data_IF_507750308234
#
_entry.id   IF_507750308234
#
_cell.length_a   1.000
_cell.length_b   1.000
_cell.length_c   1.000
_cell.angle_alpha   90.00
_cell.angle_beta   90.00
_cell.angle_gamma   90.00
#
_symmetry.space_group_name_H-M   'P 1'
#
loop_
_entity.id
_entity.type
_entity.pdbx_description
1 polymer ?
#
# COMPACT_ATOMS: atom_id res chain seq x y z
N UNK A 1 10.21 -0.61 7.12
CA UNK A 1 10.79 0.31 5.81
C UNK A 1 12.10 0.95 5.82
N UNK A 2 12.76 1.49 5.42
CA UNK A 2 14.10 2.03 5.53
C UNK A 2 14.27 3.08 4.61
N UNK A 3 14.91 4.14 5.74
CA UNK A 3 15.55 5.70 4.33
C UNK A 3 16.81 5.65 4.15
N UNK A 4 17.27 5.97 3.58
CA UNK A 4 18.33 5.70 3.08
C UNK A 4 19.28 4.16 3.65
N UNK A 5 20.67 3.58 3.44
CA UNK A 5 21.09 2.13 4.12
C UNK A 5 21.43 2.43 5.34
N UNK A 6 20.93 2.55 5.90
CA UNK A 6 20.78 2.69 7.95
C UNK A 6 19.73 2.93 8.87
N UNK A 7 18.62 3.72 8.46
CA UNK A 7 17.18 4.42 8.80
C UNK A 7 16.55 3.37 8.82
N UNK A 8 15.92 2.06 9.73
CA UNK A 8 14.79 1.17 10.07
C UNK A 8 13.96 2.44 9.73
N UNK A 9 12.99 2.14 8.88
CA UNK A 9 11.45 3.18 9.72
C UNK A 9 10.46 2.52 9.69
N UNK A 10 9.82 2.27 10.71
CA UNK A 10 8.11 1.55 10.81
C UNK A 10 8.52 0.15 11.88
N UNK A 11 9.51 0.56 12.65
CA UNK A 11 8.89 -0.47 13.80
C UNK A 11 7.91 -0.61 14.38
N UNK A 12 7.40 -1.49 14.78
CA UNK A 12 5.72 -1.64 15.67
C UNK A 12 6.34 -2.51 16.87
N UNK A 13 6.51 -1.56 17.59
CA UNK A 13 6.92 -2.67 19.00
C UNK A 13 5.90 -3.41 19.38
N UNK A 14 6.23 -4.54 19.80
CA UNK A 14 5.05 -5.46 20.21
C UNK A 14 4.12 -5.16 21.45
N UNK A 15 4.83 -4.01 22.32
CA UNK A 15 4.44 -3.47 23.27
C UNK A 15 3.25 -2.66 23.18
N UNK A 16 3.29 -1.75 21.80
CA UNK A 16 1.95 -1.07 21.32
C UNK A 16 1.29 -1.65 20.74
N UNK A 17 1.70 -2.13 19.82
CA UNK A 17 0.91 -3.12 18.71
C UNK A 17 0.83 -4.88 18.83
N UNK A 18 -0.31 -5.39 20.22
CA UNK A 18 0.11 -6.60 20.75
C UNK A 18 -0.62 -7.30 19.79
N UNK A 19 -1.30 -6.82 18.66
CA UNK A 19 -2.13 -7.71 17.69
C UNK A 19 -1.23 -8.02 16.54
N UNK A 20 -0.04 -7.52 16.37
CA UNK A 20 1.03 -7.50 15.51
C UNK A 20 2.47 -7.73 15.94
N UNK A 21 2.44 -8.43 17.91
CA UNK A 21 3.62 -8.13 18.68
C UNK A 21 4.51 -9.56 17.54
N UNK A 22 3.74 -10.49 17.24
CA UNK A 22 4.16 -11.70 16.34
C UNK A 22 4.47 -12.03 15.38
N UNK A 23 3.30 -11.62 14.30
CA UNK A 23 3.60 -11.51 12.93
C UNK A 23 2.18 -11.13 12.36
N UNK A 24 2.20 -10.48 11.46
CA UNK A 24 1.11 -10.26 10.46
C UNK A 24 0.24 -11.35 9.90
N UNK A 25 -1.21 -11.88 9.75
CA UNK A 25 -1.79 -12.72 8.96
C UNK A 25 -2.19 -11.85 7.27
N UNK A 26 -1.67 -10.61 7.24
CA UNK A 26 -2.47 -9.58 5.86
C UNK A 26 -1.75 -8.73 5.87
N UNK A 27 -1.18 -8.31 4.59
CA UNK A 27 -0.28 -7.46 4.00
C UNK A 27 -0.62 -7.01 3.01
N UNK A 28 -1.24 -5.19 3.12
CA UNK A 28 -1.90 -4.72 1.88
C UNK A 28 -0.98 -3.16 1.83
N UNK A 29 -0.91 -3.20 0.81
CA UNK A 29 -0.19 -1.71 0.36
C UNK A 29 -1.07 -0.74 -0.49
N UNK A 30 -1.07 0.44 0.05
CA UNK A 30 -2.19 1.39 -1.00
C UNK A 30 -2.23 3.04 -0.57
N UNK A 31 -3.48 3.29 -0.84
CA UNK A 31 -3.47 4.72 -0.21
C UNK A 31 -5.03 4.23 0.23
N UNK A 32 -5.41 5.45 1.50
CA UNK A 32 -6.81 4.97 2.38
C UNK A 32 -7.10 6.25 2.48
N UNK A 33 -8.66 6.62 1.98
CA UNK A 33 -9.41 7.86 2.54
C UNK A 33 -10.16 7.00 3.28
N UNK A 34 -10.66 8.33 4.34
CA UNK A 34 -11.86 7.85 4.63
C UNK A 34 -12.98 9.31 4.80
N UNK A 35 -14.06 9.37 4.51
CA UNK A 35 -14.78 9.67 4.42
C UNK A 35 -16.78 9.57 4.86
N UNK A 36 -16.88 10.04 5.72
CA UNK A 36 -18.09 9.56 5.92
C UNK A 36 -19.36 9.81 5.32
N UNK A 37 -19.23 10.42 3.97
CA UNK A 37 -20.19 10.53 3.24
C UNK A 37 -21.25 12.13 3.54
N UNK A 38 -20.79 12.77 4.12
CA UNK A 38 -22.08 14.08 4.90
C UNK A 38 -22.58 14.58 3.22
N UNK A 39 -23.84 14.71 3.08
CA UNK A 39 -24.54 15.19 2.33
C UNK A 39 -24.82 13.96 1.07
N UNK A 40 -23.98 12.52 1.31
CA UNK A 40 -23.52 11.31 0.06
C UNK A 40 -22.57 11.95 -1.19
N UNK A 41 -21.95 13.26 -0.51
CA UNK A 41 -20.79 13.63 -1.41
C UNK A 41 -19.69 12.28 -1.32
N UNK A 42 -18.88 11.53 -1.61
CA UNK A 42 -17.94 10.63 -2.39
C UNK A 42 -16.50 11.21 -1.46
N UNK A 43 -16.32 12.48 -1.65
CA UNK A 43 -15.32 13.37 -0.90
C UNK A 43 -14.75 14.69 -1.72
N UNK A 44 -14.87 15.78 -1.38
CA UNK A 44 -14.40 17.05 -1.76
C UNK A 44 -12.63 16.92 -1.45
N UNK A 45 -11.93 16.22 -0.57
CA UNK A 45 -10.58 16.41 -0.90
C UNK A 45 -9.58 15.74 -2.13
N UNK A 46 -9.09 16.64 -2.77
CA UNK A 46 -8.36 16.16 -3.67
C UNK A 46 -7.25 15.39 -3.47
N UNK A 47 -6.89 13.72 -3.72
CA UNK A 47 -5.58 13.56 -3.58
C UNK A 47 -4.79 12.50 -5.17
N UNK A 48 -3.32 12.57 -4.80
CA UNK A 48 -2.94 12.20 -5.59
C UNK A 48 -3.03 12.98 -6.67
N UNK A 49 -2.33 12.70 -8.47
CA UNK A 49 -2.15 13.32 -9.36
C UNK A 49 -3.60 13.74 -10.42
N UNK A 50 -4.75 12.73 -9.84
CA UNK A 50 -5.59 13.27 -10.42
C UNK A 50 -5.65 12.34 -11.90
N UNK A 51 -4.46 11.36 -11.88
CA UNK A 51 -4.95 10.36 -12.90
C UNK A 51 -4.65 8.87 -12.21
N UNK A 52 -5.63 8.37 -13.42
CA UNK A 52 -5.59 6.96 -13.19
C UNK A 52 -4.45 6.05 -13.40
N UNK A 53 -3.83 4.83 -12.95
CA UNK A 53 -2.93 3.63 -12.80
C UNK A 53 -2.83 3.18 -14.48
N UNK A 54 -3.81 3.56 -15.24
CA UNK A 54 -4.15 2.72 -16.41
C UNK A 54 -3.29 4.02 -17.88
N UNK A 55 -3.06 4.92 -17.00
CA UNK A 55 -1.99 6.21 -17.89
C UNK A 55 -0.84 6.02 -17.98
N UNK A 56 -0.57 5.01 -17.28
CA UNK A 56 1.03 4.33 -16.82
C UNK A 56 2.20 5.33 -16.01
N UNK A 57 3.48 4.57 -16.08
CA UNK A 57 4.31 4.94 -15.08
C UNK A 57 4.50 6.41 -14.97
N UNK A 58 4.51 7.06 -13.48
CA UNK A 58 5.03 8.78 -13.19
C UNK A 58 3.61 9.54 -13.70
N UNK A 59 2.14 8.69 -13.84
CA UNK A 59 1.00 9.25 -13.96
C UNK A 59 0.16 9.42 -12.83
N UNK A 60 -0.12 8.18 -12.22
CA UNK A 60 -0.24 7.90 -10.70
C UNK A 60 0.95 7.42 -9.75
N UNK A 61 0.38 7.28 -8.15
CA UNK A 61 1.29 6.90 -7.72
C UNK A 61 1.68 5.47 -7.86
N UNK A 62 3.18 4.77 -7.73
CA UNK A 62 3.59 3.75 -7.07
C UNK A 62 4.29 2.76 -6.66
N UNK A 63 3.86 1.48 -5.92
CA UNK A 63 4.67 1.18 -5.13
C UNK A 63 5.36 -0.25 -6.06
N UNK A 64 6.83 0.03 -5.94
CA UNK A 64 7.58 -0.73 -6.36
C UNK A 64 9.21 -1.57 -5.42
N UNK A 65 9.58 -2.42 -5.54
CA UNK A 65 10.53 -3.33 -5.07
C UNK A 65 9.89 -3.34 -3.81
N UNK A 66 8.36 -4.16 -3.54
CA UNK A 66 8.17 -4.45 -2.38
C UNK A 66 9.02 -5.99 -2.04
N UNK A 67 9.43 -5.87 -0.76
CA UNK A 67 9.66 -7.26 -0.08
C UNK A 67 8.73 -7.54 1.06
N UNK A 68 8.68 -8.50 1.85
CA UNK A 68 8.44 -9.01 3.17
C UNK A 68 9.12 -9.74 4.02
N UNK A 69 9.19 -10.15 5.18
CA UNK A 69 10.09 -10.49 5.97
C UNK A 69 9.20 -11.92 6.78
N UNK A 70 9.57 -12.71 6.10
CA UNK A 70 9.21 -14.06 6.62
C UNK A 70 9.36 -14.12 7.85
N UNK A 71 8.63 -15.36 8.80
CA UNK A 71 8.80 -16.15 10.34
C UNK A 71 10.45 -16.15 10.78
N UNK A 72 11.37 -16.50 9.31
CA UNK A 72 12.20 -17.22 9.71
C UNK A 72 13.71 -15.90 9.21
N UNK A 73 13.25 -14.57 9.31
CA UNK A 73 13.38 -13.22 9.47
C UNK A 73 14.13 -13.26 8.10
N UNK A 74 14.07 -13.62 6.77
CA UNK A 74 14.13 -14.07 5.43
C UNK A 74 13.56 -12.87 4.56
N UNK A 75 14.33 -12.34 3.62
CA UNK A 75 13.73 -11.36 2.48
C UNK A 75 13.14 -11.70 1.04
N UNK A 76 11.91 -11.70 1.15
CA UNK A 76 11.35 -12.36 -0.05
C UNK A 76 10.06 -11.83 -0.57
N UNK A 77 9.97 -11.78 -2.16
CA UNK A 77 9.11 -11.07 -2.56
C UNK A 77 7.75 -11.56 -2.68
N UNK A 78 6.30 -11.03 -2.33
CA UNK A 78 5.36 -11.22 -2.06
C UNK A 78 5.11 -11.95 -3.45
N UNK A 79 4.03 -13.14 -2.82
CA UNK A 79 3.10 -14.21 -4.09
C UNK A 79 1.86 -13.67 -3.76
N UNK A 80 1.17 -14.14 -4.59
CA UNK A 80 -0.14 -14.28 -4.70
C UNK A 80 -0.67 -12.75 -4.15
N UNK A 81 -0.23 -11.53 -4.71
CA UNK A 81 -1.01 -10.30 -4.91
C UNK A 81 -2.19 -10.07 -5.59
N UNK A 82 -3.07 -9.77 -5.03
CA UNK A 82 -4.46 -8.91 -5.07
C UNK A 82 -4.88 -7.72 -5.42
N UNK A 83 -5.57 -6.89 -5.87
CA UNK A 83 -5.81 -5.52 -6.25
C UNK A 83 -7.25 -5.73 -5.46
N UNK A 84 -7.59 -4.21 -4.48
CA UNK A 84 -8.79 -3.95 -4.32
C UNK A 84 -9.08 -2.54 -4.38
N UNK A 85 -10.47 -2.02 -4.58
CA UNK A 85 -10.42 -1.05 -4.67
C UNK A 85 -12.21 -0.57 -4.08
N UNK A 86 -12.54 0.16 -3.56
CA UNK A 86 -14.10 0.50 -2.95
C UNK A 86 -14.63 1.31 -4.39
N UNK A 87 -14.14 2.26 -4.73
CA UNK A 87 -15.04 3.08 -5.46
C UNK A 87 -13.79 3.53 -7.07
N UNK A 88 -13.84 2.39 -8.29
CA UNK A 88 -13.12 1.67 -9.16
C UNK A 88 -12.88 3.11 -9.99
N UNK A 89 -14.19 3.92 -9.88
CA UNK A 89 -14.50 5.14 -10.97
C UNK A 89 -13.58 6.47 -10.60
N UNK A 90 -13.25 6.23 -9.10
CA UNK A 90 -12.51 7.77 -8.48
C UNK A 90 -10.86 7.01 -8.19
N UNK A 91 -10.80 5.83 -7.23
CA UNK A 91 -9.58 5.49 -7.39
C UNK A 91 -9.09 3.88 -8.04
N UNK A 92 -8.40 3.30 -8.33
CA UNK A 92 -7.75 2.50 -9.37
C UNK A 92 -6.58 1.69 -8.93
N UNK A 93 -6.21 0.72 -8.76
CA UNK A 93 -5.08 0.02 -8.79
C UNK A 93 -4.85 -1.26 -9.70
N UNK A 94 -3.63 -0.95 -9.94
CA UNK A 94 -3.06 -2.05 -11.00
C UNK A 94 -1.91 -2.50 -10.83
N UNK A 95 -1.18 -4.12 -10.87
CA UNK A 95 -0.42 -4.46 -10.33
C UNK A 95 0.45 -4.27 -12.43
N UNK A 96 1.64 -3.91 -11.70
CA UNK A 96 2.77 -3.97 -13.27
C UNK A 96 3.36 -5.01 -12.55
N UNK A 97 4.11 -6.16 -13.76
CA UNK A 97 4.66 -6.96 -14.15
C UNK A 97 6.02 -5.72 -14.93
N UNK A 98 7.20 -5.28 -14.49
CA UNK A 98 7.74 -4.79 -15.42
C UNK A 98 8.85 -6.40 -15.78
N UNK A 99 8.47 -6.44 -16.96
CA UNK A 99 8.89 -7.55 -17.80
C UNK A 99 10.54 -7.28 -18.04
N UNK A 100 10.94 -7.73 -17.60
CA UNK A 100 12.24 -7.80 -17.51
C UNK A 100 12.75 -9.35 -17.87
#
# INVERSE_FOLDING_TARGET
MQFGNHYVLGYWPSFLFSYLADSASMIDWGGEFLNSEPDGQHTSTQMGSGHFPKEGVGKSSCFRNIQIVDASNNVKVPIGIGTFTEQSNCYDVQTGSNGD
#
